data_IF_462309537871
#
_entry.id   IF_462309537871
#
_cell.length_a   1.000
_cell.length_b   1.000
_cell.length_c   1.000
_cell.angle_alpha   90.00
_cell.angle_beta   90.00
_cell.angle_gamma   90.00
#
_symmetry.space_group_name_H-M   'P 1'
#
loop_
_entity.id
_entity.type
_entity.pdbx_description
1 polymer ?
#
# COMPACT_ATOMS: atom_id res chain seq x y z
N UNK A 1 -17.55 14.17 27.03
CA UNK A 1 -18.68 15.05 25.90
C UNK A 1 -18.83 13.37 24.91
N UNK A 2 -19.69 12.89 25.31
CA UNK A 2 -19.94 11.40 24.50
C UNK A 2 -20.13 11.78 22.83
N UNK A 3 -20.78 13.26 22.92
CA UNK A 3 -21.37 13.75 21.48
C UNK A 3 -20.04 14.01 20.11
N UNK A 4 -18.84 14.49 20.49
CA UNK A 4 -18.27 14.70 19.92
C UNK A 4 -16.93 13.58 19.22
N UNK A 5 -17.02 12.23 20.24
CA UNK A 5 -16.56 11.06 19.37
C UNK A 5 -17.54 10.38 18.72
N UNK A 6 -18.60 10.95 18.41
CA UNK A 6 -19.56 9.32 17.90
C UNK A 6 -20.00 10.31 16.41
N UNK A 7 -19.75 11.88 16.68
CA UNK A 7 -19.75 12.41 15.22
C UNK A 7 -18.10 12.25 14.54
N UNK A 8 -16.88 11.78 15.44
CA UNK A 8 -15.57 11.95 14.49
C UNK A 8 -15.95 10.33 13.88
N UNK A 9 -15.89 9.26 14.60
CA UNK A 9 -16.59 8.13 14.01
C UNK A 9 -17.24 7.95 13.02
N UNK A 10 -18.48 8.65 12.95
CA UNK A 10 -19.29 8.65 11.63
C UNK A 10 -18.84 9.89 10.81
N UNK A 11 -17.61 10.17 10.78
CA UNK A 11 -16.70 11.57 9.75
C UNK A 11 -15.84 10.08 9.09
N UNK A 12 -15.42 9.51 10.14
CA UNK A 12 -14.53 8.20 9.25
C UNK A 12 -14.95 7.31 8.66
N UNK A 13 -15.74 6.88 9.09
CA UNK A 13 -16.66 5.54 8.24
C UNK A 13 -17.23 6.11 6.83
N UNK A 14 -17.78 7.80 7.03
CA UNK A 14 -18.33 8.21 5.73
C UNK A 14 -17.05 8.18 4.81
N UNK A 15 -15.63 8.54 5.28
CA UNK A 15 -14.82 8.87 4.61
C UNK A 15 -14.08 7.28 4.06
N UNK A 16 -14.19 6.24 4.97
CA UNK A 16 -13.79 5.27 4.51
C UNK A 16 -14.82 4.38 3.32
N UNK A 17 -16.25 4.77 3.89
CA UNK A 17 -16.82 4.40 2.18
C UNK A 17 -16.63 5.08 0.84
N UNK A 18 -16.66 6.15 0.94
CA UNK A 18 -16.37 6.69 -0.43
C UNK A 18 -14.97 6.46 -0.83
N UNK A 19 -13.86 6.28 0.21
CA UNK A 19 -12.59 5.67 -0.30
C UNK A 19 -12.61 4.38 -0.87
N UNK A 20 -13.47 3.51 -0.48
CA UNK A 20 -13.80 2.16 -1.16
C UNK A 20 -14.68 2.21 -2.40
N UNK A 21 -15.71 3.15 -2.21
CA UNK A 21 -16.28 2.95 -3.86
C UNK A 21 -15.39 4.01 -4.43
N UNK A 22 -14.57 5.13 -4.70
CA UNK A 22 -13.45 5.38 -5.25
C UNK A 22 -12.30 4.44 -5.63
N UNK A 23 -12.20 3.77 -5.14
CA UNK A 23 -10.92 2.21 -5.20
C UNK A 23 -11.58 1.82 -6.44
N UNK A 24 -12.52 0.81 -5.70
CA UNK A 24 -13.45 -0.06 -6.79
C UNK A 24 -14.23 0.41 -8.17
N UNK A 25 -14.48 1.53 -8.30
CA UNK A 25 -14.37 2.36 -9.61
C UNK A 25 -13.67 2.48 -10.52
N UNK A 26 -12.25 2.96 -9.96
CA UNK A 26 -11.30 2.63 -10.55
C UNK A 26 -10.40 1.37 -11.01
N UNK A 27 -10.62 0.53 -10.34
CA UNK A 27 -10.21 -0.30 -10.40
C UNK A 27 -11.04 -1.39 -11.43
N UNK A 28 -12.60 -1.10 -11.36
CA UNK A 28 -13.35 -2.09 -12.55
C UNK A 28 -13.75 -0.73 -14.32
N UNK A 29 -13.33 0.19 -13.84
CA UNK A 29 -12.43 1.16 -15.18
C UNK A 29 -11.51 1.01 -15.88
N UNK A 30 -10.37 0.33 -14.73
CA UNK A 30 -9.38 -0.38 -15.67
C UNK A 30 -9.22 -1.74 -15.83
N UNK A 31 -10.80 -2.83 -15.48
CA UNK A 31 -10.48 -4.09 -15.79
C UNK A 31 -9.44 -5.05 -15.19
N UNK A 32 -8.79 -4.27 -13.77
CA UNK A 32 -8.16 -4.85 -13.19
C UNK A 32 -8.70 -6.16 -12.49
N UNK A 33 -7.91 -6.96 -12.61
CA UNK A 33 -9.09 -8.44 -11.36
C UNK A 33 -7.86 -8.29 -10.23
N UNK A 34 -8.80 -7.79 -9.07
CA UNK A 34 -7.87 -7.63 -7.76
C UNK A 34 -8.68 -8.96 -6.48
N UNK A 35 -7.78 -9.19 -5.84
CA UNK A 35 -8.48 -9.53 -4.29
C UNK A 35 -8.28 -8.74 -3.48
N UNK A 36 -9.40 -8.85 -2.33
CA UNK A 36 -9.85 -8.50 -1.14
C UNK A 36 -8.98 -8.97 -0.02
N UNK A 37 -7.89 -8.63 0.66
CA UNK A 37 -7.37 -9.10 1.47
C UNK A 37 -7.54 -8.34 2.77
N UNK A 38 -8.65 -8.56 3.87
CA UNK A 38 -8.36 -7.71 5.11
C UNK A 38 -9.02 -6.24 4.88
N UNK A 39 -9.75 -5.74 4.12
CA UNK A 39 -9.66 -4.45 3.50
C UNK A 39 -9.29 -3.90 2.28
N UNK A 40 -7.94 -4.55 2.57
CA UNK A 40 -7.08 -4.16 0.90
C UNK A 40 -7.03 -4.72 -0.15
N UNK A 41 -7.23 -3.93 -1.24
CA UNK A 41 -7.46 -4.44 -2.49
C UNK A 41 -6.11 -4.39 -3.09
N UNK A 42 -5.83 -5.53 -3.52
CA UNK A 42 -4.75 -6.23 -4.30
C UNK A 42 -4.75 -6.61 -5.54
N UNK A 43 -3.91 -6.12 -6.60
CA UNK A 43 -3.42 -5.93 -7.80
C UNK A 43 -2.28 -6.70 -8.26
N UNK A 44 -2.08 -7.64 -8.89
CA UNK A 44 -0.86 -8.45 -9.14
C UNK A 44 -0.67 -7.86 -10.52
N UNK A 45 0.36 -7.13 -11.51
CA UNK A 45 0.19 -7.12 -12.40
C UNK A 45 0.55 -7.92 -13.08
N UNK A 46 1.89 -9.02 -12.54
CA UNK A 46 2.58 -9.83 -12.98
C UNK A 46 2.11 -11.40 -13.16
N UNK A 47 0.78 -11.62 -12.91
CA UNK A 47 -0.14 -13.33 -12.13
C UNK A 47 -0.04 -14.09 -13.48
N UNK A 48 0.82 -13.70 -14.20
CA UNK A 48 0.10 -14.02 -15.76
C UNK A 48 1.99 -14.52 -15.87
N UNK A 49 2.71 -14.27 -15.41
CA UNK A 49 3.66 -14.72 -15.68
C UNK A 49 3.95 -17.00 -15.18
N UNK A 50 5.20 -17.37 -15.88
CA UNK A 50 5.21 -19.12 -15.62
C UNK A 50 5.18 -19.20 -14.66
N UNK A 51 6.03 -18.75 -13.87
CA UNK A 51 6.60 -19.25 -12.64
C UNK A 51 5.58 -19.44 -11.14
N UNK A 52 4.48 -18.07 -11.70
CA UNK A 52 3.76 -17.36 -10.58
C UNK A 52 2.68 -18.17 -9.72
N UNK A 53 2.67 -19.71 -9.98
CA UNK A 53 2.00 -20.75 -8.43
C UNK A 53 2.77 -21.35 -7.84
N UNK A 54 4.16 -20.96 -8.53
CA UNK A 54 5.25 -22.20 -8.28
C UNK A 54 6.18 -21.18 -7.10
N UNK A 55 5.71 -20.48 -7.10
CA UNK A 55 6.77 -19.03 -6.17
C UNK A 55 6.26 -19.23 -4.95
N UNK A 56 7.05 -18.72 -3.52
CA UNK A 56 6.74 -18.33 -2.39
C UNK A 56 5.94 -18.11 -2.28
N UNK A 57 4.71 -18.27 -1.37
CA UNK A 57 3.51 -17.41 -0.27
C UNK A 57 3.89 -16.77 0.78
N UNK A 58 4.08 -15.64 0.98
CA UNK A 58 4.14 -14.84 2.19
C UNK A 58 2.86 -15.44 3.07
N UNK A 59 3.56 -15.58 4.31
CA UNK A 59 2.64 -15.79 5.53
C UNK A 59 3.19 -14.84 6.64
N UNK A 60 2.53 -14.85 7.39
CA UNK A 60 3.42 -14.57 8.85
C UNK A 60 4.15 -15.00 9.47
N UNK A 61 4.91 -14.93 9.59
CA UNK A 61 6.34 -14.95 10.26
C UNK A 61 7.44 -14.78 9.30
N UNK A 62 7.05 -15.16 8.13
CA UNK A 62 8.47 -14.84 6.96
C UNK A 62 8.48 -13.48 6.58
N UNK A 63 10.25 -13.59 6.69
CA UNK A 63 11.11 -12.50 5.82
C UNK A 63 10.84 -12.31 4.89
N UNK A 64 10.51 -10.81 4.67
CA UNK A 64 10.04 -10.33 3.04
C UNK A 64 11.20 -9.41 2.57
N UNK A 65 11.59 -9.21 1.18
CA UNK A 65 12.30 -8.28 1.25
C UNK A 65 11.81 -7.65 -0.30
N UNK A 66 11.59 -6.24 0.05
CA UNK A 66 10.89 -5.39 -1.28
C UNK A 66 11.37 -3.97 -1.17
N UNK A 67 10.95 -3.71 -2.92
CA UNK A 67 10.93 -2.24 -3.13
C UNK A 67 9.29 -1.72 -3.02
N UNK A 68 9.27 -0.76 -2.82
CA UNK A 68 7.97 0.12 -2.64
C UNK A 68 8.04 1.40 -2.74
N UNK A 69 6.52 1.92 -3.43
CA UNK A 69 6.47 4.00 -3.80
C UNK A 69 4.75 3.95 -3.23
N UNK A 70 5.01 4.97 -2.21
CA UNK A 70 3.95 5.62 -1.94
C UNK A 70 3.50 6.47 -2.34
N UNK A 71 1.82 6.78 -3.05
CA UNK A 71 1.44 7.61 -3.11
C UNK A 71 -0.01 7.78 -2.70
N UNK A 72 -0.67 9.38 -2.75
CA UNK A 72 -1.82 9.16 -2.27
C UNK A 72 -2.80 9.04 -3.46
N UNK A 73 -4.12 8.71 -2.87
CA UNK A 73 -4.82 7.68 -4.30
C UNK A 73 -6.18 8.76 -3.76
N UNK A 74 -7.11 9.70 -4.81
CA UNK A 74 -8.55 10.61 -4.41
C UNK A 74 -8.94 9.95 -5.28
N UNK A 75 -8.77 8.51 -6.16
CA UNK A 75 -9.87 8.29 -7.37
C UNK A 75 -9.28 8.29 -8.72
N UNK A 76 -7.79 8.57 -8.73
CA UNK A 76 -7.28 8.55 -10.10
C UNK A 76 -5.49 8.62 -10.06
N UNK A 77 -5.27 7.75 -11.11
CA UNK A 77 -3.55 7.74 -11.28
C UNK A 77 -3.30 8.59 -12.26
N UNK A 78 -2.34 9.91 -12.38
CA UNK A 78 -1.18 10.50 -13.15
C UNK A 78 0.10 9.71 -13.41
N UNK A 79 0.44 9.62 -14.80
CA UNK A 79 1.40 9.64 -14.92
C UNK A 79 2.96 10.10 -14.63
N UNK A 80 2.25 11.53 -13.96
CA UNK A 80 3.58 12.95 -13.72
C UNK A 80 3.57 12.22 -12.17
N UNK A 81 2.87 11.64 -11.65
CA UNK A 81 3.08 11.59 -10.39
C UNK A 81 4.01 10.76 -9.39
N UNK A 82 4.36 11.94 -8.46
CA UNK A 82 6.06 11.61 -7.55
C UNK A 82 5.32 10.93 -6.15
N UNK A 83 5.90 9.64 -5.70
CA UNK A 83 5.66 9.19 -4.14
C UNK A 83 5.81 9.97 -3.69
N UNK A 84 4.77 10.09 -2.52
CA UNK A 84 5.52 10.83 -1.38
C UNK A 84 6.20 10.09 -0.17
N UNK A 85 6.76 8.62 -0.41
CA UNK A 85 7.76 7.89 0.35
C UNK A 85 8.10 6.72 -0.64
N UNK A 86 9.68 6.64 -1.25
CA UNK A 86 9.78 5.27 -1.80
C UNK A 86 11.42 4.85 -1.26
N UNK A 87 11.95 3.86 -1.61
CA UNK A 87 12.67 3.06 -1.65
C UNK A 87 13.53 2.98 -3.05
N UNK A 88 12.66 3.68 -3.94
CA UNK A 88 13.12 3.67 -5.17
C UNK A 88 13.78 5.23 -5.75
N UNK A 89 15.43 5.03 -6.16
CA UNK A 89 15.73 6.60 -6.59
C UNK A 89 15.01 6.85 -7.32
N UNK A 90 15.34 6.45 -8.49
CA UNK A 90 14.68 6.78 -9.56
C UNK A 90 13.66 7.46 -9.79
N UNK A 91 12.49 7.16 -8.98
CA UNK A 91 11.55 7.83 -8.95
C UNK A 91 11.29 9.31 -8.69
N UNK A 92 11.85 9.78 -7.33
CA UNK A 92 12.35 11.15 -7.05
C UNK A 92 13.75 11.51 -7.68
N UNK A 93 14.19 10.80 -8.08
CA UNK A 93 15.41 11.61 -9.22
C UNK A 93 14.88 13.05 -9.87
N UNK A 94 15.82 13.83 -9.67
CA UNK A 94 15.54 15.61 -10.12
C UNK A 94 13.89 15.95 -9.21
N UNK A 95 13.21 16.00 -8.56
CA UNK A 95 12.45 16.23 -7.53
C UNK A 95 13.02 17.05 -6.56
N UNK A 96 12.86 18.49 -6.76
CA UNK A 96 13.09 19.75 -5.62
C UNK A 96 12.38 19.50 -4.56
N UNK A 97 11.45 19.36 -4.26
CA UNK A 97 10.05 19.56 -3.11
C UNK A 97 10.53 18.52 -2.40
N UNK A 98 10.21 17.71 -2.70
CA UNK A 98 10.83 16.19 -1.72
C UNK A 98 12.28 16.53 -1.28
N UNK A 99 12.08 16.20 0.54
CA UNK A 99 13.27 16.28 1.41
C UNK A 99 13.39 14.54 1.51
N UNK A 100 14.80 14.11 0.46
CA UNK A 100 14.72 12.78 1.00
C UNK A 100 16.16 12.40 1.62
N UNK A 101 16.58 13.65 2.21
CA UNK A 101 17.75 13.21 3.02
C UNK A 101 17.81 12.26 3.97
N UNK A 102 16.81 11.79 4.59
CA UNK A 102 16.63 10.20 5.70
C UNK A 102 16.44 9.64 4.92
N UNK A 103 15.81 9.48 3.71
CA UNK A 103 15.52 8.49 3.25
C UNK A 103 16.07 7.12 2.66
N UNK A 104 15.70 5.95 3.22
CA UNK A 104 16.94 4.79 2.67
C UNK A 104 16.34 4.33 1.16
N UNK A 105 18.07 3.81 0.26
CA UNK A 105 17.06 3.79 -1.28
C UNK A 105 17.77 2.20 -1.21
N UNK A 106 17.56 2.02 -0.07
CA UNK A 106 17.70 -0.09 -0.38
C UNK A 106 16.37 -0.62 0.38
N UNK A 107 16.25 -1.68 -0.79
CA UNK A 107 15.17 -2.58 -0.24
C UNK A 107 14.76 -2.74 1.28
N UNK A 108 13.73 -2.90 1.85
CA UNK A 108 13.18 -3.19 2.63
C UNK A 108 13.31 -4.60 3.10
N UNK A 109 13.59 -4.72 4.51
CA UNK A 109 13.33 -6.15 4.66
C UNK A 109 12.33 -6.50 6.28
N UNK A 110 11.74 -6.76 6.38
CA UNK A 110 10.49 -6.98 7.48
C UNK A 110 10.02 -8.39 7.78
N UNK A 111 9.55 -8.47 9.03
CA UNK A 111 9.43 -9.84 9.35
C UNK A 111 7.50 -9.13 9.17
N UNK A 112 6.74 -10.43 8.63
CA UNK A 112 5.21 -10.06 8.45
C UNK A 112 4.76 -10.32 9.78
N UNK A 113 3.71 -9.38 10.27
CA UNK A 113 2.86 -9.31 11.02
C UNK A 113 4.47 -9.16 12.80
N UNK A 114 5.41 -8.77 12.52
CA UNK A 114 6.21 -8.51 13.49
C UNK A 114 6.92 -7.00 13.52
N UNK A 115 7.63 -6.57 12.31
CA UNK A 115 8.05 -5.43 11.87
C UNK A 115 6.84 -4.42 11.73
N UNK A 116 6.62 -3.32 12.96
CA UNK A 116 5.71 -2.44 12.26
C UNK A 116 5.34 -1.86 11.47
N UNK A 117 4.40 -1.69 10.96
CA UNK A 117 3.79 -1.14 9.51
C UNK A 117 2.52 -0.76 9.57
N UNK A 118 1.78 0.00 8.69
CA UNK A 118 0.58 0.41 8.48
C UNK A 118 -0.20 -0.88 7.80
N UNK A 119 -1.53 -1.46 8.33
CA UNK A 119 -1.84 -2.25 8.66
C UNK A 119 -2.36 -3.01 7.11
N UNK A 120 -2.80 -1.73 6.36
CA UNK A 120 -2.86 -2.20 4.97
C UNK A 120 -1.42 -3.06 4.61
N UNK A 121 -0.24 -2.73 4.62
CA UNK A 121 0.91 -3.27 4.31
C UNK A 121 0.66 -4.95 4.60
N UNK A 122 0.62 -4.82 5.56
CA UNK A 122 0.49 -5.65 6.76
C UNK A 122 -0.58 -7.04 5.98
N UNK A 123 -1.67 -6.59 5.61
CA UNK A 123 -2.75 -7.06 5.23
C UNK A 123 -2.08 -7.31 3.73
N UNK A 124 -1.89 -6.43 2.64
CA UNK A 124 -1.33 -6.32 1.82
C UNK A 124 -0.42 -7.50 1.17
N UNK A 125 0.23 -7.21 2.06
CA UNK A 125 1.11 -8.57 1.63
C UNK A 125 1.24 -10.31 1.54
N UNK A 126 0.18 -10.36 2.80
CA UNK A 126 -0.10 -11.76 3.21
C UNK A 126 -0.49 -12.33 1.86
N UNK A 127 0.04 -13.65 1.60
CA UNK A 127 -0.64 -14.24 0.45
C UNK A 127 -0.32 -13.77 -0.73
N UNK A 128 0.91 -13.11 -0.93
CA UNK A 128 1.64 -12.31 -2.11
C UNK A 128 2.74 -13.16 -2.75
N UNK A 129 2.85 -13.26 -3.63
CA UNK A 129 4.31 -13.62 -3.96
C UNK A 129 5.60 -13.52 -4.19
N UNK A 130 6.62 -14.27 -4.54
CA UNK A 130 8.40 -13.67 -4.58
C UNK A 130 7.97 -13.05 -6.40
N UNK A 131 8.73 -12.31 -6.07
CA UNK A 131 8.67 -12.00 -7.68
C UNK A 131 7.48 -11.12 -8.23
N UNK A 132 6.32 -10.96 -7.05
CA UNK A 132 4.95 -10.38 -7.50
C UNK A 132 5.32 -8.45 -7.90
N UNK A 133 4.96 -7.92 -8.70
CA UNK A 133 4.83 -6.77 -8.87
C UNK A 133 3.16 -6.13 -8.40
N UNK A 134 3.14 -5.70 -6.80
CA UNK A 134 1.75 -5.22 -6.72
C UNK A 134 0.96 -3.79 -6.84
N UNK A 135 0.27 -3.87 -6.88
CA UNK A 135 -0.64 -2.16 -6.40
C UNK A 135 -1.46 -2.56 -5.30
N UNK A 136 -1.24 -1.95 -4.37
CA UNK A 136 -2.73 -2.35 -2.84
C UNK A 136 -3.01 -0.80 -3.02
N UNK A 137 -4.08 -0.94 -3.00
CA UNK A 137 -5.27 0.31 -2.66
C UNK A 137 -5.57 0.03 -1.05
N UNK A 138 -5.32 1.33 -0.18
CA UNK A 138 -5.55 1.44 1.04
C UNK A 138 -6.21 2.49 1.75
N UNK A 139 -7.37 2.13 2.38
CA UNK A 139 -8.38 3.44 2.89
C UNK A 139 -7.58 3.73 4.01
N UNK A 140 -8.09 5.07 4.56
CA UNK A 140 -6.93 5.78 5.68
C UNK A 140 -7.15 4.93 6.89
N UNK A 141 -8.26 4.02 7.13
CA UNK A 141 -8.36 3.23 8.51
C UNK A 141 -7.40 2.25 8.96
N UNK A 142 -6.69 1.62 7.56
CA UNK A 142 -5.77 1.15 7.30
C UNK A 142 -4.03 1.35 7.27
N UNK A 143 -4.23 2.91 6.65
CA UNK A 143 -2.77 3.60 6.64
C UNK A 143 -2.88 4.82 7.47
N UNK A 144 -2.53 5.59 7.63
CA UNK A 144 -2.74 6.53 8.72
C UNK A 144 -3.79 7.38 9.18
N UNK A 145 -5.32 6.87 9.32
CA UNK A 145 -6.31 7.31 10.55
C UNK A 145 -6.65 8.67 9.63
N UNK A 146 -7.04 9.48 10.86
CA UNK A 146 -7.70 10.99 10.62
C UNK A 146 -6.61 11.57 10.76
N UNK A 147 -5.68 11.36 11.53
CA UNK A 147 -4.02 11.84 11.55
C UNK A 147 -3.40 12.74 10.50
N UNK A 148 -2.78 13.88 11.02
CA UNK A 148 -2.79 14.65 9.70
C UNK A 148 -0.16 14.12 10.18
N UNK A 149 0.36 13.23 9.15
CA UNK A 149 1.47 12.86 9.46
C UNK A 149 2.52 14.27 9.03
N UNK A 150 1.73 15.47 8.44
CA UNK A 150 2.49 16.22 7.95
C UNK A 150 3.08 15.81 6.18
N UNK A 151 2.70 15.16 5.92
CA UNK A 151 2.62 14.54 4.47
C UNK A 151 1.48 13.82 3.97
N UNK A 152 0.94 12.98 4.55
CA UNK A 152 -0.41 12.36 4.26
C UNK A 152 -1.40 13.16 5.39
N UNK A 153 -2.49 13.83 4.83
CA UNK A 153 -3.42 14.41 5.37
C UNK A 153 -4.48 13.53 5.87
N UNK A 154 -4.96 13.44 7.14
CA UNK A 154 -5.91 13.01 7.31
C UNK A 154 -7.20 12.44 6.46
N UNK A 155 -7.74 10.93 6.71
CA UNK A 155 -8.85 10.54 5.76
C UNK A 155 -8.42 10.48 4.73
N UNK A 156 -6.94 10.07 4.22
CA UNK A 156 -6.88 10.29 2.94
C UNK A 156 -6.22 8.74 2.50
N UNK A 157 -7.04 8.25 1.59
CA UNK A 157 -6.62 6.73 0.82
C UNK A 157 -4.95 7.02 0.28
N UNK A 158 -4.35 5.46 0.25
CA UNK A 158 -3.22 5.49 -0.61
C UNK A 158 -3.05 4.40 -1.46
N UNK A 159 -1.85 4.62 -2.24
CA UNK A 159 -1.80 3.48 -3.29
C UNK A 159 0.06 3.32 -3.09
N UNK A 160 -0.02 1.82 -3.22
CA UNK A 160 1.00 1.40 -2.94
C UNK A 160 1.62 0.71 -3.96
N UNK A 161 2.24 1.02 -4.90
CA UNK A 161 3.17 -0.17 -5.81
C UNK A 161 4.65 -0.85 -4.87
N UNK A 162 4.29 -2.07 -4.49
CA UNK A 162 5.12 -3.04 -4.12
C UNK A 162 5.62 -4.37 -4.96
N UNK A 163 7.23 -4.42 -5.85
CA UNK A 163 7.95 -5.28 -5.74
C UNK A 163 8.47 -6.27 -5.15
N UNK A 164 7.92 -7.28 -4.34
CA UNK A 164 8.60 -8.39 -4.01
C UNK A 164 10.06 -9.09 -4.55
N UNK A 165 11.22 -9.06 -3.83
CA UNK A 165 12.43 -9.39 -4.22
C UNK A 165 12.96 -10.62 -3.43
N UNK A 166 12.26 -11.02 -2.27
CA UNK A 166 12.29 -12.24 -2.13
C UNK A 166 11.53 -12.68 -1.01
N UNK A 167 11.22 -13.70 -0.81
CA UNK A 167 10.24 -14.29 0.46
C UNK A 167 11.28 -15.66 0.75
N UNK A 168 11.37 -15.21 2.04
CA UNK A 168 12.35 -16.01 3.35
C UNK A 168 11.47 -16.88 4.16
N UNK A 169 11.10 -18.14 4.03
CA UNK A 169 10.04 -18.78 4.92
C UNK A 169 10.66 -18.93 6.19
N UNK A 170 9.67 -18.81 7.26
CA UNK A 170 10.26 -18.92 8.76
C UNK A 170 9.89 -20.15 8.87
N UNK A 171 10.98 -21.42 8.82
CA UNK A 171 10.79 -22.86 9.10
C UNK A 171 10.82 -23.00 10.88
#
# INVERSE_FOLDING_TARGET
>A
SAGSLALACAKEDDAVTSQRSAIESFLDSRGWEYAEASGVYRYTVNADRPEYESEPQIAYGDSVVFDFAAYLFSGSVSATEVPYYTNIRSLVEGDTVLNTEYWSFEPQRVVLGATPMIRGLTYGLQGARESDSLQLFVTSDLAYGSGNTGVVDGDQATRWFVYIEKVIKNE
#
